data_IF_924186949807
#
_entry.id   IF_924186949807
#
_cell.length_a   1.000
_cell.length_b   1.000
_cell.length_c   1.000
_cell.angle_alpha   90.00
_cell.angle_beta   90.00
_cell.angle_gamma   90.00
#
_symmetry.space_group_name_H-M   'P 1'
#
loop_
_entity.id
_entity.type
_entity.pdbx_description
1 polymer ?
#
# COMPACT_ATOMS: atom_id res chain seq x y z
N UNK A 1 -7.31 24.31 37.88
CA UNK A 1 -7.81 22.48 37.80
C UNK A 1 -8.02 22.24 36.74
N UNK A 2 -6.45 21.65 36.70
CA UNK A 2 -6.32 20.82 35.19
C UNK A 2 -6.86 20.08 35.39
N UNK A 3 -8.28 19.25 34.46
CA UNK A 3 -9.04 18.11 34.92
C UNK A 3 -8.14 16.90 34.13
N UNK A 4 -7.55 16.12 34.48
CA UNK A 4 -6.81 14.43 33.69
C UNK A 4 -7.09 14.53 32.50
N UNK A 5 -6.77 14.58 31.24
CA UNK A 5 -7.31 14.00 29.97
C UNK A 5 -7.83 12.66 30.25
N UNK A 6 -7.45 12.03 30.89
CA UNK A 6 -7.37 10.52 31.24
C UNK A 6 -7.32 10.43 32.61
N UNK A 7 -8.22 9.04 33.17
CA UNK A 7 -8.64 8.92 34.44
C UNK A 7 -7.32 7.41 34.50
N UNK A 8 -6.74 7.88 34.58
CA UNK A 8 -5.32 6.66 34.83
C UNK A 8 -4.53 7.08 36.90
N UNK A 9 -4.83 5.84 37.78
CA UNK A 9 -4.20 5.88 38.97
C UNK A 9 -2.49 5.11 39.04
N UNK A 10 -2.47 4.22 38.22
CA UNK A 10 -1.65 3.44 38.59
C UNK A 10 -1.02 2.72 37.31
N UNK A 11 0.39 2.54 37.47
CA UNK A 11 1.37 1.77 36.46
C UNK A 11 0.82 1.09 35.51
N UNK A 12 -0.20 -0.14 35.96
CA UNK A 12 -1.14 -1.22 35.24
C UNK A 12 -2.06 -0.40 34.44
N UNK A 13 -2.41 0.70 34.71
CA UNK A 13 -3.54 1.63 33.73
C UNK A 13 -3.10 2.13 32.75
N UNK A 14 -2.09 3.00 33.52
CA UNK A 14 -1.22 3.28 31.87
C UNK A 14 -0.78 2.57 31.16
N UNK A 15 -0.39 1.60 31.09
CA UNK A 15 -0.11 0.56 30.09
C UNK A 15 -0.99 0.09 29.28
N UNK A 16 -2.01 -0.23 30.23
CA UNK A 16 -3.41 -0.77 29.76
C UNK A 16 -3.88 0.50 28.61
N UNK A 17 -3.83 1.61 29.19
CA UNK A 17 -4.41 3.05 28.40
C UNK A 17 -3.47 2.91 27.44
N UNK A 18 -2.24 3.19 27.41
CA UNK A 18 -1.07 3.67 26.14
C UNK A 18 -1.66 2.09 24.84
N UNK A 19 -1.74 0.98 25.23
CA UNK A 19 -1.99 -0.26 24.63
C UNK A 19 -3.66 -0.52 23.76
N UNK A 20 -4.18 0.67 23.83
CA UNK A 20 -5.70 0.70 23.75
C UNK A 20 -5.50 1.57 22.43
N UNK A 21 -4.32 2.52 22.83
CA UNK A 21 -4.20 4.24 21.63
C UNK A 21 -2.87 3.72 21.17
N UNK A 22 -2.97 2.72 19.85
CA UNK A 22 -1.76 2.60 18.36
C UNK A 22 -1.21 3.47 17.95
N UNK A 23 -1.99 5.07 18.01
CA UNK A 23 -1.37 6.06 17.53
C UNK A 23 -0.70 6.59 18.92
N UNK A 24 -0.12 6.38 19.66
CA UNK A 24 0.38 6.92 20.52
C UNK A 24 -0.26 7.57 21.70
N UNK A 25 0.42 8.05 22.83
CA UNK A 25 -0.04 9.33 23.40
C UNK A 25 0.60 10.33 23.86
N UNK A 26 0.55 11.47 23.83
CA UNK A 26 1.48 12.90 24.05
C UNK A 26 1.65 11.93 25.44
N UNK A 27 2.91 12.60 26.56
CA UNK A 27 3.57 12.64 27.29
C UNK A 27 2.53 14.06 28.52
N UNK A 28 2.49 15.27 27.62
CA UNK A 28 1.52 16.26 28.28
C UNK A 28 0.32 16.22 28.31
N UNK A 29 -0.67 14.98 27.88
CA UNK A 29 -1.96 14.48 27.57
C UNK A 29 -2.08 13.47 29.10
N UNK A 30 -0.92 13.11 29.76
CA UNK A 30 -0.25 12.01 30.90
C UNK A 30 0.02 12.63 31.90
N UNK A 31 1.23 13.45 31.72
CA UNK A 31 1.25 14.29 32.70
C UNK A 31 0.48 14.82 34.27
N UNK A 32 -0.49 15.36 34.35
CA UNK A 32 -1.45 15.66 35.46
C UNK A 32 -2.08 14.31 35.65
N UNK A 33 -2.08 12.66 35.15
CA UNK A 33 -2.95 12.15 35.38
C UNK A 33 -2.84 11.51 37.01
N UNK A 34 -1.16 11.20 37.22
CA UNK A 34 -0.71 11.28 39.03
C UNK A 34 0.66 11.12 39.04
N UNK A 35 0.91 11.26 40.45
CA UNK A 35 2.35 12.03 40.30
C UNK A 35 3.71 11.25 39.95
N UNK A 36 3.36 10.08 39.57
CA UNK A 36 4.05 9.18 39.48
C UNK A 36 5.11 8.89 37.97
N UNK A 37 4.04 9.48 37.19
CA UNK A 37 3.37 9.23 35.40
C UNK A 37 4.52 8.93 35.11
N UNK A 38 5.56 10.03 35.00
CA UNK A 38 7.16 10.14 33.78
C UNK A 38 8.15 9.27 34.76
N UNK A 39 8.43 8.68 36.20
CA UNK A 39 8.95 7.99 36.69
C UNK A 39 8.31 6.11 36.03
N UNK A 40 7.01 5.86 35.73
CA UNK A 40 6.53 5.01 35.02
C UNK A 40 6.50 4.63 34.01
N UNK A 41 6.41 5.81 32.95
CA UNK A 41 6.49 5.81 31.98
C UNK A 41 8.24 5.45 31.37
N UNK A 42 9.20 6.26 32.11
CA UNK A 42 10.45 5.27 32.00
C UNK A 42 10.71 4.23 32.65
N UNK A 43 9.96 3.43 33.63
CA UNK A 43 10.32 2.50 33.78
C UNK A 43 9.16 1.33 32.81
N UNK A 44 8.42 1.36 32.23
CA UNK A 44 7.71 1.00 30.86
C UNK A 44 8.83 0.62 29.64
N UNK A 45 9.54 2.15 29.46
CA UNK A 45 10.72 2.08 28.43
C UNK A 45 11.49 1.17 28.77
N UNK A 46 11.84 1.52 30.05
CA UNK A 46 13.40 0.36 30.27
C UNK A 46 12.81 -1.38 30.76
N UNK A 47 11.49 -1.94 30.29
CA UNK A 47 11.37 -2.51 30.41
C UNK A 47 10.63 -3.07 29.39
N UNK A 48 10.60 -2.32 28.04
CA UNK A 48 10.40 -2.25 26.68
C UNK A 48 8.75 -2.91 26.82
N UNK A 49 8.06 -2.09 27.51
CA UNK A 49 6.76 -2.91 27.78
C UNK A 49 6.06 -1.64 26.62
N UNK A 50 6.92 -0.22 26.64
CA UNK A 50 6.31 1.14 25.66
C UNK A 50 7.71 1.19 24.49
N UNK A 51 7.15 1.94 23.72
CA UNK A 51 8.06 3.02 22.98
C UNK A 51 8.18 4.57 23.80
N UNK A 52 8.71 4.99 24.01
CA UNK A 52 8.70 6.35 24.67
C UNK A 52 9.68 6.80 23.64
N UNK A 53 8.93 7.72 22.64
CA UNK A 53 9.41 8.70 21.77
C UNK A 53 9.60 10.29 21.47
N UNK A 54 10.47 11.05 21.05
CA UNK A 54 10.83 12.16 21.23
C UNK A 54 10.62 12.84 19.66
N UNK A 55 9.16 13.73 19.23
CA UNK A 55 8.83 14.07 18.01
C UNK A 55 10.11 14.72 18.06
N UNK A 56 10.80 15.05 16.40
CA UNK A 56 11.14 15.79 16.19
C UNK A 56 11.25 17.10 15.70
N UNK A 57 10.06 17.10 15.50
CA UNK A 57 9.53 18.30 14.55
C UNK A 57 8.30 19.16 15.93
N UNK A 58 7.40 18.53 17.04
CA UNK A 58 6.80 19.44 18.01
C UNK A 58 7.55 19.00 19.30
N UNK A 59 9.39 18.87 19.57
CA UNK A 59 9.83 18.31 20.72
C UNK A 59 8.79 17.49 21.80
N UNK A 60 7.98 17.50 21.64
CA UNK A 60 6.97 16.72 22.56
C UNK A 60 7.15 14.93 22.49
N UNK A 61 7.43 14.53 23.60
CA UNK A 61 7.80 12.85 23.71
C UNK A 61 6.07 12.59 23.80
N UNK A 62 5.96 11.26 23.14
CA UNK A 62 4.77 10.21 22.22
C UNK A 62 5.15 8.87 23.14
N UNK A 63 4.29 7.98 24.30
CA UNK A 63 4.32 7.01 24.52
C UNK A 63 3.51 6.10 23.47
N UNK A 64 3.82 4.76 23.34
CA UNK A 64 3.84 3.92 22.07
C UNK A 64 3.54 2.59 22.89
N UNK A 65 2.39 1.88 22.30
CA UNK A 65 2.68 0.32 22.69
C UNK A 65 3.43 -0.29 22.22
N UNK A 66 4.35 -1.08 22.59
CA UNK A 66 5.15 -1.93 22.37
C UNK A 66 4.87 -3.22 22.11
N UNK A 67 4.48 -3.50 21.12
CA UNK A 67 3.98 -5.37 20.62
C UNK A 67 4.74 -6.08 20.02
N UNK A 68 6.02 -5.59 19.96
CA UNK A 68 7.27 -6.61 19.72
C UNK A 68 7.96 -7.60 20.85
N UNK A 69 7.43 -8.86 20.38
CA UNK A 69 7.20 -10.43 21.68
C UNK A 69 8.82 -10.49 21.17
N UNK A 70 9.52 -10.55 19.92
CA UNK A 70 11.09 -11.15 20.24
C UNK A 70 11.69 -9.99 20.57
N UNK A 71 12.68 -10.47 21.77
CA UNK A 71 14.07 -9.81 21.95
C UNK A 71 15.25 -10.07 20.78
N UNK A 72 15.31 -9.62 19.24
CA UNK A 72 16.12 -9.81 19.15
C UNK A 72 17.23 -8.42 19.04
N UNK A 73 18.43 -9.07 19.71
CA UNK A 73 19.07 -8.06 20.04
C UNK A 73 20.48 -8.76 18.83
N UNK A 74 20.67 -7.17 18.30
CA UNK A 74 21.66 -7.45 17.44
C UNK A 74 22.91 -6.19 17.56
N UNK A 75 24.19 -6.84 17.51
CA UNK A 75 25.21 -5.79 17.52
C UNK A 75 25.69 -4.60 16.85
N UNK A 76 26.23 -3.98 17.04
CA UNK A 76 26.12 -2.56 16.46
C UNK A 76 27.01 -2.86 14.83
N UNK A 77 27.83 -3.59 14.84
CA UNK A 77 28.65 -4.04 13.74
C UNK A 77 27.54 -4.67 13.10
N UNK A 78 26.91 -5.49 12.68
CA UNK A 78 25.70 -6.10 12.07
C UNK A 78 24.49 -4.71 11.83
N UNK A 79 24.48 -4.08 12.90
CA UNK A 79 23.32 -2.93 12.14
C UNK A 79 24.23 -1.67 11.60
N UNK A 80 25.36 -1.50 11.45
CA UNK A 80 26.45 -0.92 10.28
C UNK A 80 26.30 -1.84 9.37
N UNK A 81 26.69 -3.04 9.14
CA UNK A 81 26.49 -4.12 7.82
C UNK A 81 25.70 -4.36 7.09
N UNK A 82 24.53 -3.96 7.67
CA UNK A 82 23.23 -3.58 7.27
C UNK A 82 23.03 -2.11 6.33
N UNK A 83 23.22 -1.48 6.98
CA UNK A 83 23.26 0.01 6.74
C UNK A 83 23.82 0.15 5.24
N UNK A 84 25.10 -0.45 5.14
CA UNK A 84 26.31 -0.34 4.12
C UNK A 84 25.59 -1.06 2.87
N UNK A 85 24.60 -2.25 3.39
CA UNK A 85 24.23 -2.84 2.15
C UNK A 85 23.81 -1.65 0.79
N UNK A 86 24.18 -1.29 -0.37
CA UNK A 86 23.39 -0.46 -1.03
C UNK A 86 22.39 -1.15 -1.29
N UNK A 87 21.19 -0.30 -1.51
CA UNK A 87 19.75 -0.41 -1.70
C UNK A 87 19.50 -0.62 -3.04
N UNK A 88 18.99 -1.89 -3.91
CA UNK A 88 19.49 -1.87 -5.59
C UNK A 88 18.69 -0.75 -5.91
N UNK A 89 18.60 -0.58 -6.84
CA UNK A 89 17.91 0.65 -7.66
C UNK A 89 16.75 -0.11 -8.89
N UNK A 90 16.99 -1.72 -9.30
CA UNK A 90 15.93 -2.30 -9.87
C UNK A 90 15.86 -3.73 -8.76
N UNK A 91 14.79 -4.33 -8.13
CA UNK A 91 13.77 -5.38 -7.89
C UNK A 91 14.47 -6.40 -8.65
N UNK A 92 13.99 -6.57 -9.78
CA UNK A 92 14.33 -6.93 -11.20
C UNK A 92 16.05 -7.77 -10.71
N UNK A 93 16.65 -7.16 -10.63
CA UNK A 93 18.26 -7.84 -10.29
C UNK A 93 18.31 -8.32 -9.20
N UNK A 94 17.82 -7.95 -7.97
CA UNK A 94 17.55 -8.66 -7.11
C UNK A 94 16.62 -10.11 -7.42
N UNK A 95 16.12 -10.36 -7.75
CA UNK A 95 15.04 -11.27 -8.28
C UNK A 95 15.98 -12.39 -8.85
N UNK A 96 16.68 -11.76 -9.97
CA UNK A 96 17.74 -12.49 -10.58
C UNK A 96 19.35 -13.07 -9.95
N UNK A 97 19.61 -12.25 -9.02
CA UNK A 97 20.25 -13.16 -8.04
C UNK A 97 20.24 -13.65 -6.90
N UNK A 98 18.75 -13.41 -6.47
CA UNK A 98 18.35 -14.47 -5.29
C UNK A 98 17.84 -16.26 -6.02
N UNK A 99 17.48 -15.71 -7.69
CA UNK A 99 17.50 -16.93 -8.35
C UNK A 99 18.56 -17.68 -8.53
N UNK A 100 19.89 -17.04 -8.71
CA UNK A 100 21.23 -17.54 -9.02
C UNK A 100 21.99 -18.05 -7.98
N UNK A 101 21.65 -17.59 -6.40
CA UNK A 101 21.85 -18.21 -5.77
C UNK A 101 20.82 -19.88 -5.07
N UNK A 102 19.94 -19.94 -5.97
CA UNK A 102 18.86 -21.12 -5.66
C UNK A 102 17.52 -20.37 -4.66
N UNK A 103 17.72 -19.02 -3.94
CA UNK A 103 16.51 -18.59 -3.53
C UNK A 103 15.37 -18.54 -4.49
N UNK A 104 13.78 -18.98 -3.82
CA UNK A 104 13.17 -18.06 -5.03
C UNK A 104 12.40 -17.15 -4.23
N UNK A 105 12.52 -16.23 -5.20
CA UNK A 105 12.13 -14.81 -4.80
C UNK A 105 10.73 -14.94 -4.48
N UNK A 106 10.24 -14.28 -3.08
CA UNK A 106 8.87 -13.83 -3.25
C UNK A 106 8.25 -12.80 -3.48
N UNK A 107 8.52 -11.96 -4.11
CA UNK A 107 8.53 -11.24 -4.95
C UNK A 107 8.24 -11.42 -6.24
N UNK A 108 7.38 -11.29 -7.24
CA UNK A 108 7.05 -11.96 -8.66
C UNK A 108 6.93 -10.35 -9.66
N UNK A 109 8.15 -9.46 -9.71
CA UNK A 109 8.42 -8.14 -10.01
C UNK A 109 8.05 -8.45 -11.31
N UNK A 110 9.05 -9.17 -12.09
CA UNK A 110 8.87 -9.57 -13.83
C UNK A 110 7.15 -9.65 -14.03
N UNK A 111 6.85 -10.53 -13.69
CA UNK A 111 4.94 -10.53 -13.84
C UNK A 111 4.44 -9.34 -13.53
N UNK A 112 4.29 -8.68 -12.54
CA UNK A 112 3.67 -7.68 -12.41
C UNK A 112 4.01 -6.49 -13.30
N UNK A 113 5.47 -6.33 -13.77
CA UNK A 113 5.66 -5.01 -14.37
C UNK A 113 4.83 -5.63 -16.04
N UNK A 114 5.30 -6.67 -16.11
CA UNK A 114 4.53 -7.42 -17.70
C UNK A 114 3.35 -7.52 -18.13
N UNK A 115 2.24 -7.43 -16.84
CA UNK A 115 1.16 -6.83 -16.42
C UNK A 115 0.42 -5.50 -16.50
N UNK A 116 1.43 -4.74 -15.71
CA UNK A 116 1.61 -3.31 -15.79
C UNK A 116 1.85 -2.71 -17.34
N UNK A 117 2.85 -3.18 -18.12
CA UNK A 117 3.27 -2.82 -19.69
C UNK A 117 1.67 -3.27 -20.59
N UNK A 118 0.96 -4.69 -19.94
CA UNK A 118 -0.19 -4.62 -20.51
C UNK A 118 -1.39 -4.16 -20.66
N UNK A 119 -1.09 -3.50 -18.81
CA UNK A 119 -2.37 -2.56 -18.74
C UNK A 119 -2.20 -1.10 -18.92
N UNK A 120 -1.13 -0.72 -19.17
CA UNK A 120 -0.75 0.59 -19.90
C UNK A 120 -0.87 0.63 -21.49
N UNK A 121 -0.80 -0.09 -21.93
CA UNK A 121 -1.67 -0.53 -23.48
C UNK A 121 -2.88 -0.49 -23.07
N UNK A 122 -3.60 0.62 -23.37
CA UNK A 122 -5.44 0.65 -23.39
C UNK A 122 -5.19 -0.49 -24.36
N UNK A 123 -5.84 -1.62 -23.76
CA UNK A 123 -6.69 -2.57 -24.53
C UNK A 123 -7.85 -2.29 -25.18
N UNK A 124 -7.50 -1.29 -25.85
CA UNK A 124 -9.08 -0.48 -26.52
C UNK A 124 -9.79 -1.48 -27.24
N UNK A 125 -10.74 -2.39 -27.04
CA UNK A 125 -11.75 -3.22 -27.41
C UNK A 125 -11.38 -2.76 -29.32
N UNK A 126 -10.63 -3.83 -29.87
CA UNK A 126 -10.95 -3.42 -31.65
C UNK A 126 -12.53 -3.89 -31.92
N UNK A 127 -13.21 -1.87 -32.31
CA UNK A 127 -14.50 -2.35 -32.47
C UNK A 127 -14.96 -2.66 -33.44
N UNK A 128 -15.47 -4.31 -33.12
CA UNK A 128 -15.63 -4.71 -34.50
C UNK A 128 -16.50 -3.40 -35.45
N UNK A 129 -16.04 -3.34 -36.39
CA UNK A 129 -16.82 -2.48 -37.53
C UNK A 129 -18.06 -2.97 -37.95
N UNK A 130 -19.39 -2.35 -37.22
CA UNK A 130 -20.12 -2.03 -37.43
C UNK A 130 -20.81 -2.41 -39.30
N UNK A 131 -21.23 -3.40 -40.09
CA UNK A 131 -21.77 -3.00 -41.20
C UNK A 131 -22.67 -2.48 -41.31
N UNK A 132 -22.36 -1.46 -41.82
CA UNK A 132 -23.34 -0.33 -42.35
C UNK A 132 -24.43 -0.94 -42.93
N UNK A 133 -25.58 -1.40 -42.41
CA UNK A 133 -26.58 -2.05 -43.46
C UNK A 133 -27.15 -0.56 -44.26
N UNK A 134 -26.90 -0.65 -45.27
CA UNK A 134 -27.61 0.60 -45.53
C UNK A 134 -28.70 0.89 -46.06
N UNK A 135 -29.70 1.20 -45.33
CA UNK A 135 -31.24 1.50 -45.54
C UNK A 135 -31.67 2.31 -47.02
N UNK A 136 -32.60 1.71 -47.61
CA UNK A 136 -33.76 2.07 -49.17
C UNK A 136 -33.49 3.92 -48.62
N UNK A 137 -33.02 4.49 -47.97
CA UNK A 137 -33.14 5.93 -48.31
C UNK A 137 -32.00 6.97 -48.54
N UNK A 138 -30.73 5.82 -48.18
CA UNK A 138 -29.60 7.04 -48.83
C UNK A 138 -29.49 7.02 -50.31
N UNK A 139 -29.08 8.13 -50.76
CA UNK A 139 -29.26 8.75 -51.90
C UNK A 139 -27.44 8.17 -52.56
N UNK A 140 -27.91 6.86 -53.82
CA UNK A 140 -26.86 6.35 -54.39
C UNK A 140 -26.01 7.22 -55.39
N UNK A 141 -25.39 7.50 -55.31
CA UNK A 141 -24.54 8.33 -56.49
C UNK A 141 -23.69 7.17 -57.15
N UNK A 142 -23.75 5.86 -57.47
CA UNK A 142 -22.83 4.58 -57.82
C UNK A 142 -24.23 4.15 -58.83
N UNK A 143 -24.70 4.65 -59.86
CA UNK A 143 -25.95 4.16 -60.40
C UNK A 143 -24.90 3.11 -61.73
N UNK A 144 -23.97 3.35 -61.83
CA UNK A 144 -22.94 2.44 -63.04
C UNK A 144 -22.05 1.14 -62.82
N UNK A 145 -22.62 0.72 -61.57
CA UNK A 145 -21.75 -0.22 -60.93
C UNK A 145 -22.69 -1.36 -60.05
N UNK A 146 -23.73 -2.44 -61.00
CA UNK A 146 -24.70 -2.62 -60.56
C UNK A 146 -24.62 -4.16 -59.43
N UNK A 147 -23.24 -4.71 -60.14
CA UNK A 147 -22.95 -6.25 -59.32
C UNK A 147 -22.81 -5.81 -57.83
N UNK A 148 -22.80 -4.30 -56.76
CA UNK A 148 -22.32 -4.41 -55.99
C UNK A 148 -23.74 -4.56 -54.99
N UNK A 149 -25.16 -4.51 -55.95
CA UNK A 149 -26.11 -4.45 -54.91
C UNK A 149 -27.19 -5.92 -55.65
N UNK A 150 -26.55 -6.80 -56.22
CA UNK A 150 -26.98 -7.87 -56.57
C UNK A 150 -27.79 -8.51 -55.52
N UNK A 151 -27.10 -8.58 -54.32
CA UNK A 151 -27.30 -9.13 -52.71
C UNK A 151 -28.27 -8.64 -51.69
N UNK A 152 -28.40 -7.51 -52.43
CA UNK A 152 -29.59 -6.25 -51.94
C UNK A 152 -31.23 -7.29 -52.02
N UNK A 153 -31.47 -7.51 -53.14
CA UNK A 153 -33.05 -8.15 -54.11
C UNK A 153 -32.87 -9.16 -54.05
N UNK A 154 -32.12 -10.43 -53.41
CA UNK A 154 -32.32 -11.30 -52.93
C UNK A 154 -33.45 -11.73 -51.71
N UNK A 155 -32.57 -10.98 -50.63
CA UNK A 155 -34.28 -11.02 -49.59
C UNK A 155 -35.27 -10.25 -49.50
N UNK A 156 -35.75 -10.09 -50.90
CA UNK A 156 -37.23 -9.52 -50.68
C UNK A 156 -37.85 -10.43 -51.31
N UNK A 157 -37.77 -12.12 -51.40
CA UNK A 157 -38.61 -12.99 -52.24
C UNK A 157 -38.57 -14.27 -50.85
N UNK A 158 -38.92 -13.58 -50.12
CA UNK A 158 -39.48 -14.83 -48.76
C UNK A 158 -40.38 -13.99 -48.16
N UNK A 159 -41.88 -14.19 -48.33
CA UNK A 159 -43.10 -14.10 -47.71
C UNK A 159 -44.20 -14.80 -48.77
#
# INVERSE_FOLDING_TARGET
MSQAKHDVKDKNQLLSLIKKYPAGIAAVDLKDAYPNVMDDLQALKASKHIWFLSNADSQEDIAYPNDFKGQIEVDDEFKSLFRDIDIPSDLLDVEKELQKIGLKPVMNTAQRRAAAQIQGVSNKPKQKKKKQEISKRTKLTNAHLPELFQNLNASSSRN
#
